data_IF_476376425342
#
_entry.id   IF_476376425342
#
_cell.length_a   1.000
_cell.length_b   1.000
_cell.length_c   1.000
_cell.angle_alpha   90.00
_cell.angle_beta   90.00
_cell.angle_gamma   90.00
#
_symmetry.space_group_name_H-M   'P 1'
#
loop_
_entity.id
_entity.type
_entity.pdbx_description
1 polymer ?
#
# COMPACT_ATOMS: atom_id res chain seq x y z
N UNK A 1 2.56 10.36 -16.99
CA UNK A 1 2.12 8.96 -16.24
C UNK A 1 1.46 9.19 -15.19
N UNK A 2 0.09 9.95 -15.40
CA UNK A 2 -0.58 9.62 -13.85
C UNK A 2 -1.03 8.41 -13.73
N UNK A 3 -1.13 7.72 -12.62
CA UNK A 3 -1.96 6.51 -12.04
C UNK A 3 -2.85 7.08 -11.21
N UNK A 4 -4.18 6.60 -10.93
CA UNK A 4 -5.04 6.32 -10.49
C UNK A 4 -6.19 8.00 -10.45
N UNK A 5 -6.17 8.31 -11.84
CA UNK A 5 -7.44 9.18 -11.27
C UNK A 5 -8.81 8.10 -10.89
N UNK A 6 -8.75 8.24 -9.56
CA UNK A 6 -9.69 7.71 -8.62
C UNK A 6 -11.17 8.64 -8.85
N UNK A 7 -12.09 8.35 -9.02
CA UNK A 7 -13.51 9.16 -9.25
C UNK A 7 -14.21 9.47 -8.20
N UNK A 8 -14.15 10.92 -7.85
CA UNK A 8 -14.62 10.75 -6.56
C UNK A 8 -15.83 9.98 -6.02
N UNK A 9 -15.64 9.61 -4.97
CA UNK A 9 -16.67 8.54 -4.55
C UNK A 9 -18.22 8.89 -4.47
N UNK A 10 -18.84 7.99 -5.64
CA UNK A 10 -20.40 8.91 -5.29
C UNK A 10 -21.00 8.44 -4.39
N UNK A 11 -21.72 9.33 -3.77
CA UNK A 11 -21.77 9.50 -2.15
C UNK A 11 -23.29 9.13 -2.41
N UNK A 12 -24.16 8.69 -3.65
CA UNK A 12 -25.74 8.36 -3.44
C UNK A 12 -25.46 6.92 -4.32
N UNK A 13 -24.51 6.22 -4.85
CA UNK A 13 -24.21 4.53 -5.16
C UNK A 13 -23.02 4.01 -4.18
N UNK A 14 -23.78 3.70 -2.95
CA UNK A 14 -22.82 3.32 -2.20
C UNK A 14 -21.80 1.66 -2.63
N UNK A 15 -22.63 1.26 -3.79
CA UNK A 15 -22.21 -0.29 -4.25
C UNK A 15 -22.72 -0.41 -5.95
N UNK A 16 -21.54 0.02 -6.44
CA UNK A 16 -21.72 0.76 -7.73
C UNK A 16 -21.41 -0.73 -8.56
N UNK A 17 -21.00 -1.63 -7.97
CA UNK A 17 -20.72 -3.15 -8.62
C UNK A 17 -21.10 -3.97 -8.31
N UNK A 18 -22.70 -3.70 -7.40
CA UNK A 18 -23.78 -4.57 -6.92
C UNK A 18 -23.05 -5.77 -6.38
N UNK A 19 -22.21 -5.76 -5.53
CA UNK A 19 -21.32 -6.80 -5.00
C UNK A 19 -22.32 -7.35 -3.64
N UNK A 20 -22.64 -6.64 -3.11
CA UNK A 20 -23.19 -6.89 -1.79
C UNK A 20 -25.38 -7.15 -1.94
N UNK A 21 -25.85 -7.13 -3.00
CA UNK A 21 -26.92 -7.57 -3.72
C UNK A 21 -27.33 -8.86 -2.90
N UNK A 22 -26.41 -9.72 -2.10
CA UNK A 22 -26.73 -10.75 -1.43
C UNK A 22 -27.01 -10.76 0.26
N UNK A 23 -26.87 -9.20 0.34
CA UNK A 23 -26.79 -9.10 2.22
C UNK A 23 -27.76 -8.52 2.44
N UNK A 24 -28.94 -7.98 1.05
CA UNK A 24 -30.19 -7.65 1.11
C UNK A 24 -31.17 -8.15 2.08
N UNK A 25 -31.55 -7.77 3.38
CA UNK A 25 -32.69 -8.44 3.92
C UNK A 25 -33.94 -7.37 3.98
N UNK A 26 -34.96 -8.02 3.20
CA UNK A 26 -36.11 -7.76 2.86
C UNK A 26 -37.11 -7.89 3.84
N UNK A 27 -38.21 -6.90 5.01
CA UNK A 27 -38.76 -7.06 5.58
C UNK A 27 -39.84 -8.92 4.99
N UNK A 28 -40.37 -9.07 4.05
CA UNK A 28 -40.69 -10.08 3.38
C UNK A 28 -39.94 -11.65 3.21
N UNK A 29 -38.48 -11.06 3.89
CA UNK A 29 -37.68 -12.61 3.22
C UNK A 29 -37.99 -12.80 5.15
N UNK A 30 -38.07 -11.61 6.29
CA UNK A 30 -37.21 -12.41 7.68
C UNK A 30 -39.07 -13.45 7.66
N UNK A 31 -40.13 -12.19 7.23
CA UNK A 31 -41.59 -12.89 8.13
C UNK A 31 -41.61 -14.31 6.97
N UNK A 32 -41.52 -14.37 6.35
CA UNK A 32 -41.24 -15.85 5.13
C UNK A 32 -43.21 -16.12 5.03
N UNK A 33 -44.13 -15.28 4.85
CA UNK A 33 -45.32 -15.71 4.92
C UNK A 33 -45.52 -15.86 3.47
N UNK A 34 -46.46 -16.52 3.13
CA UNK A 34 -47.22 -17.13 1.83
C UNK A 34 -48.37 -16.07 1.68
N UNK A 35 -48.74 -15.07 0.21
CA UNK A 35 -49.27 -14.06 -0.42
C UNK A 35 -50.76 -14.36 -0.21
N UNK A 36 -50.93 -16.30 0.77
CA UNK A 36 -52.34 -16.30 0.42
C UNK A 36 -53.07 -16.15 2.26
N UNK A 37 -52.76 -15.99 3.15
CA UNK A 37 -52.67 -15.81 4.54
C UNK A 37 -52.45 -14.88 5.25
N UNK A 38 -52.40 -13.41 4.74
CA UNK A 38 -51.86 -12.52 5.41
C UNK A 38 -53.52 -11.84 6.33
N UNK A 39 -52.75 -11.34 7.72
CA UNK A 39 -53.47 -11.11 8.58
C UNK A 39 -53.77 -9.40 7.82
N UNK A 40 -55.06 -9.35 8.85
CA UNK A 40 -55.85 -7.74 7.80
C UNK A 40 -54.88 -6.70 7.37
N UNK A 41 -54.84 -6.05 6.43
CA UNK A 41 -54.35 -5.31 5.70
C UNK A 41 -53.58 -4.43 6.14
N UNK A 42 -54.34 -3.75 7.13
CA UNK A 42 -53.72 -2.53 8.13
C UNK A 42 -52.73 -3.06 8.96
N UNK A 43 -52.85 -4.26 9.64
CA UNK A 43 -51.43 -4.78 10.18
C UNK A 43 -50.16 -5.15 8.92
N UNK A 44 -50.32 -5.11 8.63
CA UNK A 44 -49.33 -5.93 7.12
C UNK A 44 -48.95 -4.59 7.05
N UNK A 45 -49.58 -3.35 6.81
CA UNK A 45 -48.53 -2.28 5.90
C UNK A 45 -47.87 -1.36 7.15
N UNK A 46 -48.69 -1.62 8.55
CA UNK A 46 -47.99 -1.18 9.93
C UNK A 46 -46.96 -1.98 10.57
N UNK A 47 -47.08 -3.30 10.29
CA UNK A 47 -45.67 -3.56 10.85
C UNK A 47 -44.55 -3.90 9.55
N UNK A 48 -44.53 -3.40 8.23
CA UNK A 48 -44.05 -3.07 7.40
C UNK A 48 -43.41 -1.91 7.61
N UNK A 49 -44.09 -0.86 7.79
CA UNK A 49 -43.40 0.50 8.08
C UNK A 49 -42.45 0.85 9.32
N UNK A 50 -43.02 -0.31 10.09
CA UNK A 50 -42.35 0.03 11.53
C UNK A 50 -41.10 -0.80 11.69
N UNK A 51 -41.07 -1.60 10.71
CA UNK A 51 -39.91 -3.07 10.67
C UNK A 51 -39.03 -1.69 10.13
N UNK A 52 -39.07 -1.17 8.36
CA UNK A 52 -38.10 -0.33 8.03
C UNK A 52 -37.37 0.76 8.41
N UNK A 53 -38.72 1.46 9.38
CA UNK A 53 -37.95 2.42 10.11
C UNK A 53 -36.97 2.06 11.60
N UNK A 54 -37.28 0.80 12.13
CA UNK A 54 -36.45 0.59 13.38
C UNK A 54 -35.27 0.34 12.94
N UNK A 55 -34.99 -0.88 11.76
CA UNK A 55 -34.02 -1.48 10.67
C UNK A 55 -33.33 -0.50 10.44
N UNK A 56 -34.03 1.03 9.86
CA UNK A 56 -32.87 1.89 9.59
C UNK A 56 -32.42 3.00 10.88
N UNK A 57 -33.38 3.30 11.53
CA UNK A 57 -32.82 4.05 12.83
C UNK A 57 -31.39 3.38 13.50
N UNK A 58 -31.89 1.91 13.87
CA UNK A 58 -30.53 1.00 14.90
C UNK A 58 -29.35 0.98 14.25
N UNK A 59 -29.94 0.36 12.46
CA UNK A 59 -28.61 0.91 11.75
C UNK A 59 -27.83 1.88 11.59
N UNK A 60 -28.55 2.92 11.81
CA UNK A 60 -27.92 4.34 11.34
C UNK A 60 -27.34 5.04 12.76
N UNK A 61 -28.05 4.50 13.96
CA UNK A 61 -26.98 4.41 15.30
C UNK A 61 -25.88 3.63 15.70
N UNK A 62 -26.31 2.22 15.26
CA UNK A 62 -25.44 1.91 15.56
C UNK A 62 -24.19 1.82 14.68
N UNK A 63 -23.94 1.94 13.61
CA UNK A 63 -22.82 2.76 12.16
C UNK A 63 -22.36 3.81 13.04
N UNK A 64 -22.82 4.71 13.69
CA UNK A 64 -22.27 6.17 13.85
C UNK A 64 -21.54 5.66 14.54
N UNK A 65 -22.21 5.26 16.04
CA UNK A 65 -21.50 4.97 17.32
C UNK A 65 -20.13 3.92 17.14
N UNK A 66 -20.52 2.48 16.56
CA UNK A 66 -19.10 1.82 16.15
C UNK A 66 -18.09 2.49 15.34
N UNK A 67 -18.70 3.01 14.17
CA UNK A 67 -17.72 4.27 12.60
C UNK A 67 -17.29 4.78 13.19
N UNK A 68 -17.59 5.68 14.24
CA UNK A 68 -17.35 6.91 15.33
C UNK A 68 -15.79 6.64 15.93
N UNK A 69 -16.00 5.50 16.86
CA UNK A 69 -15.28 4.62 17.57
C UNK A 69 -13.90 3.96 16.63
N UNK A 70 -14.14 3.65 15.91
CA UNK A 70 -13.13 2.57 15.13
C UNK A 70 -12.42 3.52 14.31
N UNK A 71 -13.30 5.11 13.72
CA UNK A 71 -12.26 6.58 13.25
C UNK A 71 -11.07 6.67 14.19
N UNK A 72 -12.04 7.21 15.59
CA UNK A 72 -11.13 7.98 16.78
C UNK A 72 -10.03 6.53 16.85
N UNK A 73 -10.36 5.50 16.95
CA UNK A 73 -8.63 4.14 17.46
C UNK A 73 -7.91 4.07 16.33
N UNK A 74 -8.35 4.37 14.93
CA UNK A 74 -7.54 4.51 13.85
C UNK A 74 -6.83 5.50 14.39
N UNK A 75 -7.45 7.04 14.01
CA UNK A 75 -6.95 7.98 14.47
C UNK A 75 -5.83 8.16 15.17
N UNK A 76 -5.96 7.69 16.28
CA UNK A 76 -4.92 7.95 17.29
C UNK A 76 -3.97 6.56 17.16
N UNK A 77 -4.26 5.81 16.38
CA UNK A 77 -3.08 5.17 15.90
C UNK A 77 -2.28 4.96 15.12
N UNK A 78 -2.44 6.06 14.25
CA UNK A 78 -1.88 6.75 12.81
C UNK A 78 -1.24 7.72 13.39
N UNK A 79 -1.61 8.56 14.68
CA UNK A 79 -1.34 9.56 14.99
C UNK A 79 0.43 9.32 16.08
N UNK A 80 0.34 8.43 16.65
CA UNK A 80 1.45 7.59 17.47
C UNK A 80 2.60 6.92 16.28
N UNK A 81 2.14 6.51 15.33
CA UNK A 81 2.85 6.25 13.83
C UNK A 81 3.62 7.31 13.70
N UNK A 82 3.23 8.50 13.50
CA UNK A 82 3.57 9.39 12.87
C UNK A 82 4.45 9.91 13.73
N UNK A 83 4.36 10.15 15.09
CA UNK A 83 4.96 10.67 16.02
C UNK A 83 6.44 9.87 15.65
N UNK A 84 6.16 8.23 16.39
CA UNK A 84 7.58 7.44 16.37
C UNK A 84 8.29 7.36 14.81
N UNK A 85 7.68 7.63 13.65
CA UNK A 85 8.44 7.69 12.79
C UNK A 85 9.37 8.91 12.23
N UNK A 86 8.43 10.44 13.07
CA UNK A 86 9.21 11.64 13.42
C UNK A 86 10.53 11.56 13.80
N UNK A 87 10.15 10.76 15.54
CA UNK A 87 11.16 11.07 16.28
C UNK A 87 12.36 9.81 16.34
N UNK A 88 11.97 9.09 15.98
CA UNK A 88 12.78 7.69 16.07
C UNK A 88 13.28 6.88 14.49
N UNK A 89 12.44 6.95 13.70
CA UNK A 89 12.76 6.22 12.58
C UNK A 89 13.70 7.19 12.05
N UNK A 90 13.03 8.36 11.74
CA UNK A 90 13.97 9.26 11.09
C UNK A 90 15.42 9.84 11.15
N UNK A 91 15.49 10.14 12.66
CA UNK A 91 17.16 9.81 13.62
C UNK A 91 17.93 8.20 13.25
N UNK A 92 17.08 7.16 13.41
CA UNK A 92 17.66 5.70 13.40
C UNK A 92 18.45 5.69 11.90
N UNK A 93 17.53 6.00 10.83
CA UNK A 93 18.29 6.41 9.52
C UNK A 93 19.44 7.14 9.03
N UNK A 94 19.28 7.89 10.05
CA UNK A 94 20.28 9.06 10.02
C UNK A 94 21.29 8.45 10.07
N UNK A 95 21.61 8.16 11.63
CA UNK A 95 22.44 7.40 12.56
C UNK A 95 22.41 5.91 11.55
N UNK A 96 22.16 4.81 10.74
CA UNK A 96 22.66 4.05 9.92
C UNK A 96 23.16 4.63 8.65
N UNK A 97 22.99 5.52 8.32
CA UNK A 97 23.72 6.33 6.82
C UNK A 97 24.85 6.57 7.29
N UNK A 98 25.52 7.35 8.50
CA UNK A 98 26.60 8.09 9.26
C UNK A 98 27.61 6.30 9.67
N UNK A 99 26.95 4.91 10.27
CA UNK A 99 27.54 4.03 10.45
C UNK A 99 27.75 3.04 9.39
N UNK A 100 27.42 3.44 7.90
CA UNK A 100 27.47 3.17 6.80
C UNK A 100 28.57 3.67 5.82
N UNK A 101 28.72 4.65 6.32
CA UNK A 101 29.47 5.68 5.48
C UNK A 101 30.79 5.37 5.81
N UNK A 102 31.64 5.09 6.53
CA UNK A 102 32.92 4.49 6.56
C UNK A 102 33.09 2.44 6.25
N UNK A 103 31.75 2.05 6.19
CA UNK A 103 32.15 0.61 5.46
C UNK A 103 32.33 0.62 4.15
N UNK A 104 31.41 1.81 3.66
CA UNK A 104 31.44 2.03 1.38
C UNK A 104 33.01 2.97 1.51
N UNK A 105 33.43 3.57 2.38
CA UNK A 105 35.00 3.88 1.99
C UNK A 105 35.59 2.33 2.19
N UNK A 106 35.65 1.94 2.92
CA UNK A 106 36.26 0.33 3.27
C UNK A 106 36.41 -0.19 2.09
N UNK A 107 34.84 -0.49 1.47
CA UNK A 107 34.31 -1.23 0.52
C UNK A 107 35.50 -0.91 -1.08
N UNK A 108 35.20 0.56 -0.82
CA UNK A 108 35.41 1.14 -2.49
C UNK A 108 37.17 0.71 -2.51
N UNK A 109 38.39 0.82 -1.05
CA UNK A 109 39.42 0.86 -0.79
C UNK A 109 39.55 -0.58 -1.17
N UNK A 110 39.11 -1.82 -0.76
CA UNK A 110 38.90 -3.01 -0.85
C UNK A 110 39.06 -3.15 -2.68
N UNK A 111 37.85 -2.77 -3.56
CA UNK A 111 38.09 -2.97 -4.41
C UNK A 111 39.26 -2.23 -5.48
N UNK A 112 39.32 -1.17 -4.92
CA UNK A 112 40.67 -0.62 -6.25
C UNK A 112 42.05 -1.04 -5.71
N UNK A 113 41.97 -1.39 -4.13
CA UNK A 113 43.36 -1.94 -4.09
C UNK A 113 43.51 -3.83 -5.21
N UNK A 114 42.63 -4.41 -4.77
CA UNK A 114 42.39 -5.89 -5.07
C UNK A 114 41.77 -6.15 -6.66
N UNK A 115 40.38 -5.41 -6.56
CA UNK A 115 39.70 -6.00 -8.29
C UNK A 115 40.30 -5.16 -9.01
N UNK A 116 40.70 -3.92 -9.09
CA UNK A 116 41.21 -3.25 -9.91
C UNK A 116 42.40 -3.91 -10.47
N UNK A 117 43.61 -4.10 -9.89
CA UNK A 117 44.72 -4.64 -10.55
C UNK A 117 44.57 -6.08 -10.69
N UNK A 118 43.40 -6.33 -10.86
CA UNK A 118 43.09 -8.17 -10.75
C UNK A 118 42.31 -7.99 -12.39
N UNK A 119 41.54 -7.29 -12.37
CA UNK A 119 40.35 -6.84 -13.67
C UNK A 119 41.45 -6.23 -14.90
N UNK A 120 42.66 -4.98 -14.11
CA UNK A 120 43.47 -4.50 -14.92
C UNK A 120 44.72 -6.39 -15.65
N UNK A 121 44.96 -6.75 -15.05
CA UNK A 121 45.77 -7.62 -15.30
C UNK A 121 44.78 -8.91 -16.24
N UNK A 122 44.01 -9.41 -16.10
CA UNK A 122 43.01 -10.25 -16.90
C UNK A 122 42.92 -9.55 -18.28
N UNK A 123 43.03 -8.31 -18.45
CA UNK A 123 42.67 -7.38 -19.56
C UNK A 123 43.48 -7.73 -20.07
N UNK A 124 44.71 -7.89 -20.03
CA UNK A 124 45.81 -8.03 -20.45
C UNK A 124 45.89 -9.21 -21.17
N UNK A 125 45.41 -10.03 -20.27
CA UNK A 125 45.74 -11.80 -20.49
C UNK A 125 44.85 -11.89 -21.94
N UNK A 126 43.19 -11.09 -21.64
CA UNK A 126 42.51 -11.71 -23.02
C UNK A 126 42.67 -10.22 -24.11
N UNK A 127 43.63 -9.04 -23.65
CA UNK A 127 43.88 -8.59 -24.96
C UNK A 127 45.25 -9.25 -26.00
N UNK A 128 45.55 -10.03 -25.28
CA UNK A 128 46.83 -11.02 -25.93
C UNK A 128 46.19 -11.90 -27.32
N UNK A 129 44.80 -12.34 -27.13
CA UNK A 129 44.61 -13.14 -28.29
C UNK A 129 43.69 -11.77 -29.19
N UNK A 130 43.93 -10.83 -28.92
CA UNK A 130 43.32 -9.61 -29.95
C UNK A 130 44.37 -9.40 -30.89
N UNK A 131 44.21 -9.38 -32.43
CA UNK A 131 44.98 -8.92 -33.27
C UNK A 131 45.22 -7.50 -33.63
N UNK A 132 46.81 -6.95 -33.73
CA UNK A 132 46.95 -6.13 -33.35
C UNK A 132 46.33 -4.68 -34.17
N UNK A 133 45.83 -4.02 -33.48
CA UNK A 133 45.56 -2.72 -34.45
C UNK A 133 45.99 -1.82 -34.02
N UNK A 134 46.30 -1.02 -34.62
CA UNK A 134 47.46 0.48 -34.67
C UNK A 134 47.52 1.49 -33.46
N UNK A 135 47.22 1.15 -32.44
CA UNK A 135 47.08 2.29 -31.22
C UNK A 135 47.35 2.30 -30.36
N UNK A 136 48.75 1.31 -30.01
CA UNK A 136 49.39 0.99 -29.48
C UNK A 136 50.41 2.54 -28.69
N UNK A 137 50.04 3.73 -29.35
CA UNK A 137 50.71 4.91 -28.90
C UNK A 137 50.39 5.55 -27.67
N UNK A 138 49.32 5.12 -27.22
CA UNK A 138 48.79 5.90 -26.16
C UNK A 138 48.99 4.72 -24.71
N UNK A 139 49.49 3.61 -24.87
CA UNK A 139 50.22 2.81 -24.13
C UNK A 139 51.51 3.63 -23.06
N UNK A 140 52.12 3.51 -24.23
CA UNK A 140 53.90 3.63 -24.34
C UNK A 140 53.99 5.01 -23.60
N UNK A 141 53.30 5.93 -23.75
CA UNK A 141 53.21 7.50 -23.08
C UNK A 141 52.84 7.50 -21.51
N UNK A 142 51.75 6.35 -20.71
CA UNK A 142 52.15 6.58 -19.52
C UNK A 142 53.42 5.80 -18.66
N UNK A 143 54.15 5.14 -19.24
CA UNK A 143 55.07 4.86 -18.86
C UNK A 143 56.66 4.86 -18.97
N UNK A 144 56.68 6.51 -18.94
CA UNK A 144 57.79 7.23 -19.47
C UNK A 144 57.15 9.17 -19.26
#
# INVERSE_FOLDING_TARGET
MGCCDYPDPDLEDRDPHKTSSHIKVIFNDVIGEPKGNHSLECVWDSASCCYEFCFTLVYSVMTLCCGMCIALELGCEFGNIIFWHVWCCTPGIKSLFFQTYPCKCLYSHIVRCLADPWCEACSYCCGAFEEPDKDDTHFKTRLY
#
